data_IF_689350790956
#
_entry.id   IF_689350790956
#
_cell.length_a   1.000
_cell.length_b   1.000
_cell.length_c   1.000
_cell.angle_alpha   90.00
_cell.angle_beta   90.00
_cell.angle_gamma   90.00
#
_symmetry.space_group_name_H-M   'P 1'
#
loop_
_entity.id
_entity.type
_entity.pdbx_description
1 polymer ?
#
# COMPACT_ATOMS: atom_id res chain seq x y z
N UNK A 1 13.36 -0.38 3.97
CA UNK A 1 13.13 1.19 3.64
C UNK A 1 11.78 1.84 4.59
N UNK A 2 10.96 1.34 4.46
CA UNK A 2 9.65 1.53 5.47
C UNK A 2 10.14 2.00 6.65
N UNK A 3 10.84 1.21 7.37
CA UNK A 3 11.61 1.84 8.59
C UNK A 3 11.47 3.03 9.31
N UNK A 4 12.73 3.67 8.16
CA UNK A 4 13.33 4.89 8.01
C UNK A 4 12.52 6.03 8.07
N UNK A 5 11.14 5.76 6.96
CA UNK A 5 10.47 6.39 6.61
C UNK A 5 9.18 6.82 7.49
N UNK A 6 8.99 5.54 8.17
CA UNK A 6 7.78 5.68 9.70
C UNK A 6 9.04 6.93 10.77
N UNK A 7 10.25 6.58 10.95
CA UNK A 7 10.64 7.33 11.72
C UNK A 7 10.85 8.88 11.30
N UNK A 8 11.15 9.44 10.48
CA UNK A 8 11.38 10.48 9.67
C UNK A 8 9.69 11.24 10.10
N UNK A 9 8.84 10.58 9.29
CA UNK A 9 6.97 10.79 9.88
C UNK A 9 6.71 10.88 10.96
N UNK A 10 6.54 10.19 11.96
CA UNK A 10 7.05 9.84 13.34
C UNK A 10 7.57 11.72 14.30
N UNK A 11 8.66 11.82 13.24
CA UNK A 11 9.07 12.97 13.92
C UNK A 11 8.96 13.93 13.64
N UNK A 12 8.12 14.26 12.13
CA UNK A 12 7.73 15.47 11.69
C UNK A 12 6.63 15.49 12.65
N UNK A 13 5.79 14.71 13.30
CA UNK A 13 4.56 14.68 13.62
C UNK A 13 4.66 14.98 15.07
N UNK A 14 5.89 14.93 15.37
CA UNK A 14 6.61 15.69 17.08
C UNK A 14 5.93 14.44 18.53
N UNK A 15 5.89 13.36 17.71
CA UNK A 15 5.40 12.27 18.62
C UNK A 15 6.53 11.24 18.80
N UNK A 16 7.41 11.01 20.42
CA UNK A 16 8.42 10.30 20.74
C UNK A 16 7.93 9.18 20.34
N UNK A 17 8.98 7.83 20.66
CA UNK A 17 8.99 6.54 19.96
C UNK A 17 7.50 5.73 20.93
N UNK A 18 7.45 6.41 22.27
CA UNK A 18 6.79 5.72 23.25
C UNK A 18 5.35 6.02 22.94
N UNK A 19 4.96 7.76 22.59
CA UNK A 19 3.96 8.27 22.20
C UNK A 19 3.20 7.38 21.03
N UNK A 20 4.18 7.07 20.00
CA UNK A 20 3.40 6.70 19.02
C UNK A 20 3.62 5.17 18.61
N UNK A 21 4.20 4.51 19.42
CA UNK A 21 4.08 3.27 19.67
C UNK A 21 2.51 2.54 20.60
N UNK A 22 2.31 3.72 21.72
CA UNK A 22 0.87 3.82 22.70
C UNK A 22 -0.03 3.78 21.55
N UNK A 23 -0.06 4.87 20.64
CA UNK A 23 -1.48 5.04 19.73
C UNK A 23 -1.76 4.04 18.37
N UNK A 24 -0.17 3.48 18.02
CA UNK A 24 -0.43 2.33 17.39
C UNK A 24 -0.80 1.07 17.91
N UNK A 25 -0.44 0.88 18.82
CA UNK A 25 -0.58 -0.22 19.80
C UNK A 25 -0.04 -1.32 19.58
N UNK A 26 1.29 -1.12 19.57
CA UNK A 26 2.76 -1.55 19.34
C UNK A 26 3.30 -1.79 20.12
N UNK A 27 4.59 -2.78 21.01
CA UNK A 27 5.39 -2.62 21.72
C UNK A 27 6.63 -1.53 21.02
N UNK A 28 7.02 -0.86 22.61
CA UNK A 28 8.47 0.08 22.07
C UNK A 28 9.51 -0.77 21.43
N UNK A 29 10.11 -2.32 21.85
CA UNK A 29 10.55 -2.69 21.18
C UNK A 29 10.58 -2.83 19.41
N UNK A 30 9.40 -3.20 19.58
CA UNK A 30 9.32 -3.43 18.03
C UNK A 30 9.02 -2.10 17.04
N UNK A 31 8.58 -1.09 17.53
CA UNK A 31 8.84 0.24 17.32
C UNK A 31 10.61 0.28 16.38
N UNK A 32 11.19 0.17 17.49
CA UNK A 32 12.44 0.61 17.21
C UNK A 32 13.37 -0.55 16.45
N UNK A 33 12.69 -1.63 16.26
CA UNK A 33 13.28 -2.80 15.24
C UNK A 33 12.76 -2.47 13.96
N UNK A 34 11.60 -1.79 14.06
CA UNK A 34 10.76 -1.39 12.89
C UNK A 34 12.01 -0.56 12.57
N UNK A 35 11.90 1.31 13.06
CA UNK A 35 12.49 2.16 12.27
C UNK A 35 14.01 1.67 11.91
N UNK A 36 14.99 0.63 12.74
CA UNK A 36 16.44 0.38 12.60
C UNK A 36 16.28 -0.41 11.65
N UNK A 37 15.44 -1.06 10.87
CA UNK A 37 14.75 -1.47 9.63
C UNK A 37 15.11 -2.66 9.51
N UNK A 38 15.00 -3.41 10.65
CA UNK A 38 14.94 -4.86 10.74
C UNK A 38 14.19 -6.06 10.25
N UNK A 39 14.89 -6.84 9.03
CA UNK A 39 13.87 -7.24 8.10
C UNK A 39 13.11 -8.50 8.58
N UNK A 40 13.25 -8.57 9.79
CA UNK A 40 12.46 -9.61 10.85
C UNK A 40 10.59 -9.01 11.07
N UNK A 41 10.66 -8.04 11.31
CA UNK A 41 9.55 -7.02 11.41
C UNK A 41 8.72 -7.21 10.96
N UNK A 42 7.53 -7.47 11.29
CA UNK A 42 6.14 -8.18 10.54
C UNK A 42 5.82 -7.23 9.73
N UNK A 43 5.40 -7.52 8.61
CA UNK A 43 4.59 -6.34 7.53
C UNK A 43 3.38 -5.75 8.31
N UNK A 44 2.45 -6.51 8.79
CA UNK A 44 1.55 -5.75 9.37
C UNK A 44 2.10 -4.19 10.39
N UNK A 45 2.63 -4.77 11.11
CA UNK A 45 3.24 -3.54 11.86
C UNK A 45 3.44 -2.28 11.13
N UNK A 46 4.38 -2.34 9.82
CA UNK A 46 4.82 -1.36 8.90
C UNK A 46 3.72 -0.71 8.34
N UNK A 47 2.55 -1.63 8.01
CA UNK A 47 1.40 -1.09 7.58
C UNK A 47 0.40 -0.71 8.40
N UNK A 48 0.20 -0.65 9.84
CA UNK A 48 -0.25 -0.24 10.64
C UNK A 48 0.21 1.16 11.26
N UNK A 49 1.84 1.35 11.01
CA UNK A 49 2.23 2.73 11.48
C UNK A 49 2.13 3.54 10.25
N UNK A 50 2.31 3.03 9.04
CA UNK A 50 2.11 4.19 7.90
C UNK A 50 0.78 4.09 7.60
N UNK A 51 -0.48 3.65 7.79
CA UNK A 51 -1.56 4.05 7.69
C UNK A 51 -1.86 5.29 8.75
N UNK A 52 -1.48 5.27 10.55
CA UNK A 52 -1.48 5.84 11.59
C UNK A 52 -0.80 7.31 10.79
N UNK A 53 0.69 7.56 10.13
CA UNK A 53 1.03 8.58 9.96
C UNK A 53 0.31 9.02 8.67
N UNK A 54 -0.47 8.84 7.67
CA UNK A 54 -0.85 8.72 6.25
C UNK A 54 0.45 8.76 4.88
N UNK A 55 1.29 7.94 5.27
CA UNK A 55 2.00 7.61 4.60
C UNK A 55 1.79 6.46 3.26
N UNK A 56 2.21 7.05 1.93
CA UNK A 56 2.08 6.06 0.91
C UNK A 56 2.48 4.59 1.33
N UNK A 57 1.38 3.94 1.22
CA UNK A 57 1.64 2.21 1.57
C UNK A 57 2.97 1.58 0.26
N UNK A 58 2.90 2.49 -0.76
CA UNK A 58 3.71 1.75 -1.74
C UNK A 58 5.10 1.76 -1.49
N UNK A 59 5.69 1.86 -0.72
CA UNK A 59 7.07 2.06 -0.24
C UNK A 59 7.11 0.35 0.47
N UNK A 60 6.14 -0.19 0.88
CA UNK A 60 6.11 -1.52 1.20
C UNK A 60 5.53 -2.84 -0.05
N UNK A 61 4.26 -1.73 -0.41
CA UNK A 61 3.49 -3.03 -0.97
C UNK A 61 4.23 -3.32 -2.79
N UNK A 62 5.19 -1.91 -3.40
CA UNK A 62 5.92 -2.35 -4.56
C UNK A 62 6.85 -2.62 -4.46
N UNK A 63 7.99 -3.02 -3.28
CA UNK A 63 9.17 -3.74 -3.77
C UNK A 63 8.38 -5.32 -3.66
N UNK A 64 7.88 -5.68 -3.03
CA UNK A 64 6.82 -7.24 -2.45
C UNK A 64 6.37 -7.38 -3.57
N UNK A 65 5.36 -6.86 -4.28
CA UNK A 65 4.88 -6.97 -5.77
C UNK A 65 5.97 -7.08 -6.90
N UNK A 66 7.13 -6.25 -7.02
CA UNK A 66 7.78 -6.56 -7.78
C UNK A 66 8.64 -7.93 -7.69
N UNK A 67 9.05 -8.40 -6.30
CA UNK A 67 9.58 -9.65 -5.75
C UNK A 67 8.97 -10.87 -6.28
N UNK A 68 7.46 -10.74 -5.70
CA UNK A 68 6.51 -12.08 -6.36
C UNK A 68 6.45 -12.29 -7.97
N UNK A 69 7.19 -10.95 -8.43
CA UNK A 69 7.12 -11.40 -9.88
C UNK A 69 8.86 -12.11 -10.78
N UNK A 70 9.27 -12.06 -9.54
CA UNK A 70 10.78 -12.47 -10.07
C UNK A 70 11.56 -11.18 -10.84
N UNK A 71 10.94 -10.00 -10.18
CA UNK A 71 11.71 -8.51 -10.55
C UNK A 71 12.04 -8.25 -9.87
N UNK A 72 13.41 -6.91 -10.19
CA UNK A 72 14.45 -6.74 -9.15
C UNK A 72 13.66 -5.30 -8.97
N UNK A 73 13.38 -4.46 -8.11
CA UNK A 73 12.62 -3.38 -7.71
C UNK A 73 13.90 -2.08 -7.79
N UNK A 74 13.98 -1.12 -8.55
CA UNK A 74 14.54 -0.54 -8.64
C UNK A 74 14.61 0.41 -7.64
N UNK A 75 16.15 1.13 -7.32
CA UNK A 75 16.93 1.41 -5.92
C UNK A 75 15.97 3.27 -6.10
N UNK A 76 16.14 3.61 -7.89
CA UNK A 76 15.73 4.78 -7.64
C UNK A 76 14.24 5.10 -7.38
N UNK A 77 13.38 4.04 -7.54
CA UNK A 77 12.30 4.18 -7.54
C UNK A 77 11.62 4.16 -5.97
N UNK A 78 13.11 4.10 -5.04
CA UNK A 78 12.75 3.56 -3.93
C UNK A 78 12.48 5.48 -3.37
N UNK A 79 12.95 6.41 -3.14
CA UNK A 79 12.98 7.60 -2.75
C UNK A 79 11.78 8.46 -3.82
N UNK A 80 11.09 9.53 -3.07
CA UNK A 80 9.74 9.99 -3.40
C UNK A 80 8.41 9.69 -2.53
N UNK A 81 7.35 10.03 -3.11
CA UNK A 81 6.12 10.08 -2.69
C UNK A 81 5.36 9.11 -3.58
N UNK A 82 4.63 7.74 -3.77
CA UNK A 82 3.83 6.97 -4.57
C UNK A 82 2.25 7.27 -4.41
N UNK A 83 1.77 8.71 -3.49
CA UNK A 83 0.63 8.18 -2.90
C UNK A 83 0.02 8.83 -4.74
N UNK A 84 0.45 8.90 -5.40
CA UNK A 84 0.05 9.43 -6.97
C UNK A 84 0.06 8.23 -8.34
N UNK A 85 0.83 7.23 -7.70
CA UNK A 85 0.70 5.78 -8.39
C UNK A 85 0.16 5.01 -7.52
N UNK A 86 -0.24 4.81 -6.36
CA UNK A 86 -1.04 4.33 -5.86
C UNK A 86 -2.68 4.03 -6.28
N UNK A 87 -2.79 5.52 -6.50
CA UNK A 87 -4.13 5.85 -7.19
C UNK A 87 -4.08 5.49 -8.68
N UNK A 88 -3.29 5.78 -9.30
CA UNK A 88 -3.46 5.10 -10.76
C UNK A 88 -3.13 3.64 -11.00
N UNK A 89 -2.72 3.20 -10.01
CA UNK A 89 -2.61 1.80 -9.85
C UNK A 89 -4.51 0.91 -9.29
N UNK A 90 -4.63 1.74 -8.68
CA UNK A 90 -6.24 1.50 -8.14
C UNK A 90 -7.12 1.84 -9.58
N UNK A 91 -6.91 2.22 -9.64
CA UNK A 91 -7.76 3.10 -11.58
C UNK A 91 -7.96 1.65 -12.57
N UNK A 92 -6.34 1.73 -12.67
CA UNK A 92 -5.84 0.42 -13.55
C UNK A 92 -6.79 -0.88 -13.06
N UNK A 93 -6.77 -1.14 -11.88
CA UNK A 93 -7.24 -2.23 -11.25
C UNK A 93 -8.94 -2.07 -11.61
N UNK A 94 -9.42 -0.99 -11.02
CA UNK A 94 -10.98 -0.95 -11.36
C UNK A 94 -11.12 -1.19 -12.49
N UNK A 95 -10.97 -0.46 -13.49
CA UNK A 95 -11.33 -0.40 -14.51
C UNK A 95 -10.99 -1.80 -15.57
N UNK A 96 -9.66 -2.31 -15.25
CA UNK A 96 -9.81 -3.89 -16.05
C UNK A 96 -10.67 -5.26 -15.32
N UNK A 97 -11.26 -4.51 -13.85
CA UNK A 97 -12.58 -5.59 -13.31
C UNK A 97 -13.36 -4.78 -13.88
N UNK A 98 -13.64 -3.85 -14.08
CA UNK A 98 -14.91 -3.69 -14.56
C UNK A 98 -15.52 -4.07 -15.85
N UNK A 99 -14.65 -4.05 -16.37
CA UNK A 99 -14.78 -4.77 -18.30
C UNK A 99 -15.28 -6.66 -18.10
N UNK A 100 -14.31 -7.14 -16.66
CA UNK A 100 -14.84 -8.57 -16.51
C UNK A 100 -16.08 -8.55 -16.23
N UNK A 101 -16.60 -7.82 -14.88
CA UNK A 101 -17.77 -7.72 -14.19
C UNK A 101 -19.29 -7.29 -14.96
N UNK A 102 -19.28 -6.50 -15.86
CA UNK A 102 -19.97 -6.49 -16.82
C UNK A 102 -20.16 -7.60 -17.98
N UNK A 103 -19.05 -8.17 -17.83
CA UNK A 103 -19.21 -9.59 -18.69
C UNK A 103 -20.10 -10.51 -18.30
N UNK A 104 -19.94 -10.54 -16.56
CA UNK A 104 -20.49 -11.52 -15.93
C UNK A 104 -22.31 -10.63 -15.92
N UNK A 105 -22.29 -9.63 -15.35
CA UNK A 105 -23.50 -8.92 -15.20
C UNK A 105 -24.24 -8.93 -16.07
N UNK A 106 -23.64 -8.93 -17.25
CA UNK A 106 -24.88 -8.71 -18.35
C UNK A 106 -25.23 -9.95 -18.79
N UNK A 107 -27.13 -9.83 -18.58
CA UNK A 107 -27.91 -11.25 -18.75
C UNK A 107 -27.62 -11.34 -19.92
N UNK A 108 -27.59 -12.79 -20.18
CA UNK A 108 -27.91 -13.21 -22.25
C UNK A 108 -28.92 -13.01 -22.76
N UNK A 109 -30.09 -12.47 -22.29
CA UNK A 109 -31.20 -11.68 -22.84
C UNK A 109 -31.36 -10.65 -23.19
N UNK A 110 -30.20 -9.66 -22.59
CA UNK A 110 -29.98 -8.27 -22.82
C UNK A 110 -29.72 -8.20 -24.71
N UNK A 111 -28.70 -9.30 -24.79
CA UNK A 111 -28.15 -8.86 -25.97
C UNK A 111 -29.27 -9.44 -27.25
N UNK A 112 -30.51 -10.32 -26.92
CA UNK A 112 -31.73 -10.31 -27.70
C UNK A 112 -32.69 -9.28 -27.47
N UNK A 113 -32.50 -8.07 -27.62
CA UNK A 113 -33.63 -7.02 -27.31
C UNK A 113 -33.60 -6.81 -29.28
N UNK A 114 -34.72 -7.46 -30.24
CA UNK A 114 -34.77 -7.28 -31.50
C UNK A 114 -35.00 -5.44 -31.30
N UNK A 115 -33.66 -4.40 -32.16
CA UNK A 115 -34.08 -3.05 -32.21
C UNK A 115 -35.42 -3.23 -32.80
N UNK A 116 -36.18 -2.17 -31.97
CA UNK A 116 -37.28 -2.01 -32.57
C UNK A 116 -37.52 -1.46 -34.28
N UNK A 117 -38.02 -1.97 -34.70
CA UNK A 117 -38.19 -1.08 -36.17
C UNK A 117 -39.57 0.03 -36.42
#
# INVERSE_FOLDING_TARGET
MSGRRIEQARRRSGLTQSQFAREVGISMRWLREIEAGNPSSRLDDHVVCAQYLRLSTGHIFLPLLFSSQDMEFPRELSYGDFSELERECIDLIAERNIKRIQTKLTPRWWSKRPDKA
#
